data_IF_145476874875
#
_entry.id   IF_145476874875
#
_cell.length_a   1.000
_cell.length_b   1.000
_cell.length_c   1.000
_cell.angle_alpha   90.00
_cell.angle_beta   90.00
_cell.angle_gamma   90.00
#
_symmetry.space_group_name_H-M   'P 1'
#
loop_
_entity.id
_entity.type
_entity.pdbx_description
1 polymer ?
#
# COMPACT_ATOMS: atom_id res chain seq x y z
N UNK A 1 11.32 29.98 -65.89
CA UNK A 1 12.01 28.67 -63.99
C UNK A 1 12.02 29.87 -62.71
N UNK A 2 11.10 30.14 -62.38
CA UNK A 2 11.61 31.17 -61.42
C UNK A 2 11.30 31.72 -60.11
N UNK A 3 9.57 30.93 -60.04
CA UNK A 3 8.70 30.90 -58.87
C UNK A 3 8.21 29.78 -57.66
N UNK A 4 8.93 28.78 -58.41
CA UNK A 4 8.78 27.39 -57.34
C UNK A 4 9.74 27.42 -56.36
N UNK A 5 11.37 27.93 -57.25
CA UNK A 5 12.61 28.26 -56.31
C UNK A 5 12.22 28.89 -55.39
N UNK A 6 11.35 30.36 -55.48
CA UNK A 6 11.54 31.09 -54.53
C UNK A 6 10.67 30.50 -53.54
N UNK A 7 9.54 29.96 -53.44
CA UNK A 7 8.71 29.31 -52.62
C UNK A 7 9.06 28.35 -51.94
N UNK A 8 10.35 27.29 -52.33
CA UNK A 8 10.96 26.08 -51.78
C UNK A 8 12.07 27.24 -50.86
N UNK A 9 12.67 27.95 -51.10
CA UNK A 9 13.50 29.18 -50.47
C UNK A 9 12.73 29.73 -48.99
N UNK A 10 11.45 29.81 -49.49
CA UNK A 10 11.10 30.68 -48.10
C UNK A 10 10.38 29.50 -47.14
N UNK A 11 10.01 28.33 -47.84
CA UNK A 11 9.99 26.78 -46.43
C UNK A 11 11.05 26.28 -46.00
N UNK A 12 12.25 26.45 -46.64
CA UNK A 12 13.29 25.80 -46.18
C UNK A 12 13.69 27.18 -44.74
N UNK A 13 14.02 28.37 -45.61
CA UNK A 13 13.81 29.51 -44.28
C UNK A 13 13.30 29.46 -43.14
N UNK A 14 11.96 29.33 -43.39
CA UNK A 14 10.40 28.56 -42.46
C UNK A 14 11.22 27.89 -41.38
N UNK A 15 11.38 26.36 -42.24
CA UNK A 15 11.93 25.40 -41.36
C UNK A 15 13.25 25.39 -40.75
N UNK A 16 14.61 26.50 -40.89
CA UNK A 16 15.26 26.78 -40.50
C UNK A 16 15.47 27.37 -39.15
N UNK A 17 14.25 28.19 -39.41
CA UNK A 17 14.30 29.62 -38.39
C UNK A 17 12.97 28.81 -36.89
N UNK A 18 12.37 27.96 -37.57
CA UNK A 18 11.19 26.88 -36.50
C UNK A 18 11.81 25.79 -36.20
N UNK A 19 13.00 24.83 -36.81
CA UNK A 19 12.91 24.01 -36.19
C UNK A 19 14.05 23.04 -36.47
N UNK A 20 15.15 23.75 -36.25
CA UNK A 20 16.48 22.90 -36.65
C UNK A 20 16.78 22.25 -35.15
N UNK A 21 16.44 22.49 -34.15
CA UNK A 21 16.77 21.69 -32.81
C UNK A 21 15.25 21.60 -32.55
N UNK A 22 14.16 20.49 -32.26
CA UNK A 22 13.79 19.87 -31.13
C UNK A 22 14.23 20.18 -30.47
N UNK A 23 13.56 21.10 -29.22
CA UNK A 23 14.04 21.12 -27.90
C UNK A 23 13.39 20.14 -27.53
N UNK A 24 14.10 18.87 -27.76
CA UNK A 24 13.42 17.53 -27.39
C UNK A 24 14.45 17.23 -25.88
N UNK A 25 13.84 16.92 -25.10
CA UNK A 25 14.19 16.90 -23.55
C UNK A 25 15.39 15.85 -23.94
N UNK A 26 16.31 16.05 -22.98
CA UNK A 26 17.62 14.88 -23.33
C UNK A 26 16.78 13.46 -22.31
N UNK A 27 17.50 12.46 -23.37
CA UNK A 27 16.57 11.10 -22.46
C UNK A 27 17.03 11.02 -21.21
N UNK A 28 17.94 11.57 -20.44
CA UNK A 28 17.91 11.85 -18.90
C UNK A 28 16.95 12.53 -18.59
N UNK A 29 16.40 13.57 -19.07
CA UNK A 29 15.23 14.34 -18.42
C UNK A 29 14.22 13.31 -18.60
N UNK A 30 14.00 12.63 -20.10
CA UNK A 30 12.72 11.24 -20.47
C UNK A 30 12.46 10.70 -19.45
N UNK A 31 13.83 9.84 -18.78
CA UNK A 31 14.04 8.96 -17.94
C UNK A 31 13.75 8.90 -16.70
N UNK A 32 14.22 10.29 -16.13
CA UNK A 32 13.79 11.28 -15.16
C UNK A 32 11.79 11.56 -14.68
N UNK A 33 11.34 11.69 -16.17
CA UNK A 33 9.96 11.89 -16.01
C UNK A 33 9.20 10.69 -15.77
N UNK A 34 9.73 10.23 -16.66
CA UNK A 34 8.94 7.95 -16.59
C UNK A 34 9.36 8.30 -14.98
N UNK A 35 10.53 7.54 -14.63
CA UNK A 35 10.79 7.53 -13.18
C UNK A 35 9.88 7.96 -12.30
N UNK A 36 9.65 9.50 -12.27
CA UNK A 36 8.58 10.06 -11.65
C UNK A 36 7.25 9.62 -11.58
N UNK A 37 6.79 9.43 -12.69
CA UNK A 37 5.19 8.99 -12.94
C UNK A 37 5.05 7.32 -12.10
N UNK A 38 6.31 6.70 -12.63
CA UNK A 38 6.13 5.29 -11.89
C UNK A 38 6.11 5.82 -10.50
N UNK A 39 6.93 6.22 -10.09
CA UNK A 39 6.99 6.96 -8.04
C UNK A 39 5.79 7.36 -8.30
N UNK A 40 4.74 8.12 -8.35
CA UNK A 40 3.85 8.96 -8.05
C UNK A 40 2.60 7.51 -7.77
N UNK A 41 2.11 7.13 -9.72
CA UNK A 41 1.32 6.00 -9.30
C UNK A 41 1.26 4.74 -8.65
N UNK A 42 2.50 4.43 -8.14
CA UNK A 42 3.14 3.27 -6.90
C UNK A 42 2.86 4.07 -5.62
N UNK A 43 2.76 5.34 -5.32
CA UNK A 43 2.49 5.43 -4.18
C UNK A 43 1.42 5.53 -4.02
N UNK A 44 0.56 6.31 -4.49
CA UNK A 44 -1.01 6.03 -4.84
C UNK A 44 -1.49 4.90 -4.65
N UNK A 45 -1.26 4.10 -5.45
CA UNK A 45 -1.58 3.02 -5.08
C UNK A 45 -0.99 2.03 -3.64
N UNK A 46 -0.16 2.04 -3.18
CA UNK A 46 0.01 1.98 -2.34
C UNK A 46 -0.16 2.50 -0.74
N UNK A 47 -0.17 3.64 -1.16
CA UNK A 47 -1.34 4.85 -0.05
C UNK A 47 -2.80 4.05 0.09
N UNK A 48 -3.62 3.69 -0.86
CA UNK A 48 -4.63 2.94 -1.18
C UNK A 48 -4.87 1.93 -0.35
N UNK A 49 -4.08 1.05 -0.70
CA UNK A 49 -3.70 0.09 -0.40
C UNK A 49 -3.63 -0.44 1.27
N UNK A 50 -2.72 0.64 1.47
CA UNK A 50 -2.52 0.29 3.17
C UNK A 50 -3.20 0.75 4.12
N UNK A 51 -4.15 1.96 3.42
CA UNK A 51 -5.85 2.28 3.93
C UNK A 51 -6.46 1.51 4.56
N UNK A 52 -6.78 1.10 3.46
CA UNK A 52 -7.66 -0.26 3.48
C UNK A 52 -7.39 -1.52 4.36
N UNK A 53 -5.77 -1.38 4.71
CA UNK A 53 -5.22 -2.96 5.22
C UNK A 53 -5.10 -2.43 6.83
N UNK A 54 -4.98 -1.15 6.74
CA UNK A 54 -4.95 -0.44 8.49
C UNK A 54 -6.50 -0.33 8.77
N UNK A 55 -7.55 0.45 8.38
CA UNK A 55 -8.57 0.37 8.45
C UNK A 55 -9.65 -1.08 8.49
N UNK A 56 -9.21 -2.48 8.07
CA UNK A 56 -9.34 -3.30 8.33
C UNK A 56 -9.17 -3.98 9.40
N UNK A 57 -8.15 -4.09 9.81
CA UNK A 57 -6.75 -4.64 11.17
C UNK A 57 -7.09 -4.06 12.23
N UNK A 58 -6.99 -2.36 12.27
CA UNK A 58 -7.70 -1.86 13.13
C UNK A 58 -8.73 -1.36 14.26
N UNK A 59 -9.58 -2.60 13.46
CA UNK A 59 -10.92 -2.06 13.06
C UNK A 59 -11.78 -3.13 14.74
N UNK A 60 -12.06 -2.57 16.05
CA UNK A 60 -12.44 -3.03 17.23
C UNK A 60 -14.30 -3.23 16.60
N UNK A 61 -14.40 -4.76 17.62
CA UNK A 61 -15.55 -4.78 17.36
C UNK A 61 -16.47 -5.51 19.28
N UNK A 62 -17.27 -5.52 19.31
CA UNK A 62 -17.68 -6.20 20.56
C UNK A 62 -18.12 -7.69 20.36
N UNK A 63 -17.42 -8.32 21.42
CA UNK A 63 -17.46 -10.04 20.79
C UNK A 63 -18.81 -10.08 21.67
N UNK A 64 -19.73 -11.53 21.61
CA UNK A 64 -20.88 -11.90 22.17
C UNK A 64 -21.01 -12.05 23.68
N UNK A 65 -19.64 -12.06 24.36
CA UNK A 65 -19.83 -12.47 25.74
C UNK A 65 -18.29 -11.68 26.21
N UNK A 66 -17.91 -10.53 25.60
CA UNK A 66 -16.94 -9.36 26.24
C UNK A 66 -17.76 -8.18 25.94
N UNK A 67 -17.45 -7.44 27.11
CA UNK A 67 -17.67 -6.38 27.32
C UNK A 67 -16.76 -4.69 26.78
N UNK A 68 -15.76 -5.62 26.45
CA UNK A 68 -14.56 -5.13 26.56
C UNK A 68 -14.59 -4.67 24.62
N UNK A 69 -14.37 -3.77 24.12
CA UNK A 69 -13.92 -3.13 22.99
C UNK A 69 -12.28 -3.68 22.34
N UNK A 70 -12.49 -4.78 21.47
CA UNK A 70 -10.87 -5.55 21.13
C UNK A 70 -11.16 -5.09 19.57
N UNK A 71 -9.55 -5.57 19.45
CA UNK A 71 -9.26 -6.33 17.88
C UNK A 71 -9.87 -7.80 17.72
N UNK A 72 -10.27 -8.28 16.73
CA UNK A 72 -10.80 -9.70 16.51
C UNK A 72 -9.85 -10.72 16.78
N UNK A 73 -8.50 -10.55 16.74
CA UNK A 73 -7.55 -11.46 17.17
C UNK A 73 -7.51 -11.33 18.68
N UNK A 74 -8.13 -10.58 19.29
CA UNK A 74 -7.83 -10.22 21.07
C UNK A 74 -8.95 -11.18 21.78
N UNK A 75 -10.08 -11.37 20.89
CA UNK A 75 -11.49 -11.81 21.08
C UNK A 75 -11.24 -13.23 21.13
N UNK A 76 -10.58 -13.63 19.88
CA UNK A 76 -9.88 -15.26 19.86
C UNK A 76 -9.08 -15.32 20.97
N UNK A 77 -7.89 -14.61 21.11
CA UNK A 77 -6.93 -15.10 22.56
C UNK A 77 -7.43 -15.24 23.43
N UNK A 78 -8.46 -14.39 24.19
CA UNK A 78 -9.02 -14.25 25.52
C UNK A 78 -10.06 -15.66 25.80
N UNK A 79 -10.47 -16.00 24.34
CA UNK A 79 -11.87 -17.48 24.60
C UNK A 79 -10.93 -18.51 24.40
N UNK A 80 -9.05 -18.80 23.76
CA UNK A 80 -9.19 -19.72 23.92
C UNK A 80 -8.19 -19.86 25.20
N UNK A 81 -7.95 -18.72 26.25
CA UNK A 81 -6.91 -19.00 27.34
C UNK A 81 -8.16 -19.41 28.86
N UNK A 82 -9.44 -18.68 28.11
CA UNK A 82 -10.53 -19.10 29.12
C UNK A 82 -10.77 -19.76 29.05
N UNK A 83 -10.87 -20.74 28.21
CA UNK A 83 -11.49 -21.99 26.86
C UNK A 83 -10.15 -23.33 27.88
N UNK A 84 -9.13 -23.01 28.09
CA UNK A 84 -7.72 -23.90 28.21
C UNK A 84 -8.16 -24.06 29.68
N UNK A 85 -8.44 -22.92 30.52
CA UNK A 85 -8.04 -22.85 32.25
C UNK A 85 -9.34 -23.85 32.53
N UNK A 86 -10.38 -24.30 31.72
CA UNK A 86 -11.44 -25.26 32.08
C UNK A 86 -10.78 -26.44 32.06
N UNK A 87 -9.77 -26.88 31.89
CA UNK A 87 -9.34 -28.28 31.24
C UNK A 87 -8.23 -28.60 32.97
N UNK A 88 -8.55 -29.83 33.11
CA UNK A 88 -6.98 -30.11 34.52
C UNK A 88 -5.64 -29.17 34.29
N UNK A 89 -4.96 -29.25 34.62
CA UNK A 89 -3.63 -28.59 34.62
C UNK A 89 -2.55 -29.12 34.02
N UNK A 90 -2.59 -30.95 33.81
CA UNK A 90 -1.59 -31.84 32.98
C UNK A 90 -2.12 -31.83 31.75
N UNK A 91 -3.38 -31.21 31.10
CA UNK A 91 -4.51 -31.30 29.98
C UNK A 91 -3.00 -31.17 29.05
N UNK A 92 -2.76 -31.40 27.99
CA UNK A 92 -1.66 -30.99 26.95
C UNK A 92 -2.67 -29.94 26.12
N UNK A 93 -3.71 -30.33 25.70
CA UNK A 93 -4.74 -29.18 25.04
C UNK A 93 -5.06 -28.19 25.46
N UNK A 94 -5.39 -27.62 27.07
CA UNK A 94 -5.53 -26.72 27.74
C UNK A 94 -4.39 -25.78 27.87
N UNK A 95 -3.20 -26.43 28.05
CA UNK A 95 -1.86 -25.68 28.42
C UNK A 95 -2.13 -25.06 26.58
N UNK A 96 -1.89 -25.94 25.47
CA UNK A 96 -1.84 -25.71 24.38
C UNK A 96 -2.92 -24.28 23.47
N UNK A 97 -4.10 -24.75 24.17
CA UNK A 97 -4.68 -23.19 24.20
C UNK A 97 -4.29 -22.14 24.33
N UNK A 98 -4.21 -22.36 26.13
CA UNK A 98 -3.64 -21.15 26.81
C UNK A 98 -2.08 -20.64 26.20
N UNK A 99 -1.46 -21.07 25.85
CA UNK A 99 -0.22 -20.32 25.11
C UNK A 99 -0.41 -19.97 23.81
N UNK A 100 -1.43 -20.66 23.19
CA UNK A 100 -1.68 -19.77 21.52
C UNK A 100 -2.45 -18.50 21.98
N UNK A 101 -3.87 -18.24 22.79
CA UNK A 101 -3.91 -17.51 23.70
C UNK A 101 -3.51 -16.10 23.78
N UNK A 102 -2.47 -16.68 24.73
CA UNK A 102 -1.51 -15.35 25.14
C UNK A 102 -0.42 -14.46 24.00
N UNK A 103 -0.39 -15.55 22.93
CA UNK A 103 0.21 -15.41 21.69
C UNK A 103 -0.68 -14.51 20.67
N UNK A 104 -2.32 -14.75 20.43
CA UNK A 104 -3.04 -13.67 19.88
C UNK A 104 -3.03 -12.56 20.81
N UNK A 105 -3.50 -12.86 22.24
CA UNK A 105 -3.35 -11.31 23.06
C UNK A 105 -2.12 -10.22 22.72
N UNK A 106 -0.86 -11.15 22.73
CA UNK A 106 0.08 -10.18 22.28
C UNK A 106 0.55 -9.10 21.18
N UNK A 107 -0.08 -10.20 20.11
CA UNK A 107 -0.32 -9.91 18.73
C UNK A 107 -1.91 -8.76 18.44
N UNK A 108 -2.48 -8.94 19.74
CA UNK A 108 -3.91 -7.69 19.66
C UNK A 108 -3.37 -6.25 20.26
N UNK A 109 -2.40 -6.74 21.18
CA UNK A 109 -1.68 -5.41 21.84
C UNK A 109 -1.08 -4.75 20.93
N UNK A 110 0.23 -5.18 20.36
CA UNK A 110 0.95 -4.43 19.18
C UNK A 110 -0.18 -4.20 18.33
N UNK A 111 -1.23 -4.69 17.51
CA UNK A 111 -2.24 -4.14 16.57
C UNK A 111 -2.90 -2.77 17.30
N UNK A 112 -3.03 -2.65 18.12
CA UNK A 112 -3.67 -1.45 18.79
C UNK A 112 -3.11 -0.29 19.27
N UNK A 113 -1.37 -0.57 19.37
CA UNK A 113 -0.34 0.42 19.84
C UNK A 113 -0.37 1.36 19.08
#
# INVERSE_FOLDING_TARGET
>A
MGLSRKIDRAFQWAGEKVGGEKTAHSDEFKNLETEMTLRHEGMEKLQKSTNGYVKWISRRGEAPEDKEKAVPIGFVGRMMVTHGEDFEPDSEFGNGLIAVGRANERIAETQEA
#
